data_IF_385028092938
#
_entry.id   IF_385028092938
#
_cell.length_a   1.000
_cell.length_b   1.000
_cell.length_c   1.000
_cell.angle_alpha   90.00
_cell.angle_beta   90.00
_cell.angle_gamma   90.00
#
_symmetry.space_group_name_H-M   'P 1'
#
loop_
_entity.id
_entity.type
_entity.pdbx_description
1 polymer ?
#
# COMPACT_ATOMS: atom_id res chain seq x y z
N UNK A 1 1.18 5.88 3.08
CA UNK A 1 -0.07 6.18 1.90
C UNK A 1 0.62 5.82 0.54
N UNK A 2 1.88 6.57 -0.32
CA UNK A 2 2.47 6.11 -1.41
C UNK A 2 2.90 4.72 -1.43
N UNK A 3 3.84 4.51 -0.76
CA UNK A 3 4.92 3.40 -0.24
C UNK A 3 4.02 2.12 -0.90
N UNK A 4 2.35 1.73 -0.32
CA UNK A 4 1.40 0.92 -0.72
C UNK A 4 1.17 0.78 -2.18
N UNK A 5 0.65 2.12 -2.98
CA UNK A 5 0.49 2.50 -4.39
C UNK A 5 1.92 2.10 -4.73
N UNK A 6 3.16 2.31 -4.92
CA UNK A 6 4.46 2.12 -5.03
C UNK A 6 4.65 0.28 -5.29
N UNK A 7 4.34 0.01 -4.03
CA UNK A 7 4.47 -1.34 -3.95
C UNK A 7 3.82 -2.55 -4.96
N UNK A 8 2.14 -1.90 -4.75
CA UNK A 8 1.03 -3.04 -5.99
C UNK A 8 1.59 -2.77 -7.14
N UNK A 9 1.97 -1.14 -7.89
CA UNK A 9 2.15 -1.28 -8.98
C UNK A 9 3.90 -2.08 -9.86
N UNK A 10 5.11 -1.76 -8.52
CA UNK A 10 5.68 -2.82 -8.65
C UNK A 10 5.64 -4.15 -8.81
N UNK A 11 4.50 -4.94 -7.78
CA UNK A 11 4.17 -6.12 -7.82
C UNK A 11 3.21 -6.81 -9.00
N UNK A 12 2.64 -5.68 -9.45
CA UNK A 12 1.70 -6.08 -11.06
C UNK A 12 3.18 -5.95 -12.03
N UNK A 13 4.28 -5.32 -12.15
CA UNK A 13 5.05 -5.44 -13.21
C UNK A 13 5.99 -6.55 -12.85
N UNK A 14 6.11 -6.84 -12.00
CA UNK A 14 6.81 -8.41 -11.56
C UNK A 14 6.12 -9.92 -11.66
N UNK A 15 4.84 -9.64 -12.03
CA UNK A 15 4.13 -10.66 -12.47
C UNK A 15 3.38 -11.38 -10.92
N UNK A 16 3.74 -10.70 -9.45
CA UNK A 16 3.79 -11.16 -8.47
C UNK A 16 2.29 -11.22 -7.66
N UNK A 17 1.38 -10.09 -8.47
CA UNK A 17 0.33 -9.70 -7.63
C UNK A 17 -0.64 -9.64 -9.22
N UNK A 18 -1.98 -9.67 -8.83
CA UNK A 18 -3.31 -10.15 -9.51
C UNK A 18 -4.19 -9.87 -8.80
N UNK A 19 -5.15 -8.74 -8.96
CA UNK A 19 -6.14 -8.54 -8.23
C UNK A 19 -7.20 -9.56 -8.01
N UNK A 20 -7.32 -9.72 -6.86
CA UNK A 20 -8.18 -10.89 -6.73
C UNK A 20 -8.56 -12.33 -6.62
N UNK A 21 -6.74 -12.70 -7.31
CA UNK A 21 -6.28 -14.00 -7.15
C UNK A 21 -5.78 -14.04 -5.65
N UNK A 22 -6.04 -15.27 -5.20
CA UNK A 22 -5.68 -15.65 -3.89
C UNK A 22 -4.08 -16.08 -3.65
N UNK A 23 -3.02 -16.56 -4.32
CA UNK A 23 -2.17 -16.95 -4.97
C UNK A 23 -1.02 -15.99 -5.39
N UNK A 24 -1.67 -15.00 -5.62
CA UNK A 24 -0.91 -13.40 -6.10
C UNK A 24 -1.18 -12.39 -4.93
N UNK A 25 -1.23 -12.31 -3.96
CA UNK A 25 -1.98 -10.73 -3.44
C UNK A 25 -0.40 -10.04 -2.88
N UNK A 26 -0.81 -8.87 -2.95
CA UNK A 26 -0.05 -7.65 -2.31
C UNK A 26 0.79 -8.11 -0.91
N UNK A 27 0.47 -9.07 -0.07
CA UNK A 27 1.34 -9.45 1.15
C UNK A 27 2.24 -10.70 1.12
N UNK A 28 2.33 -11.46 0.21
CA UNK A 28 3.14 -12.01 -0.24
C UNK A 28 3.87 -11.94 -1.75
N UNK A 29 3.46 -10.90 -2.57
CA UNK A 29 4.48 -10.55 -3.32
C UNK A 29 6.06 -10.08 -2.71
N UNK A 30 6.46 -10.56 -3.57
CA UNK A 30 8.19 -10.11 -3.81
C UNK A 30 9.24 -9.77 -5.22
N UNK A 31 9.19 -8.50 -5.00
CA UNK A 31 9.73 -7.73 -6.70
C UNK A 31 11.51 -8.02 -6.88
N UNK A 32 11.80 -8.89 -5.81
CA UNK A 32 13.45 -9.38 -5.87
C UNK A 32 13.52 -10.04 -7.23
N UNK A 33 14.86 -9.36 -7.98
CA UNK A 33 15.36 -9.75 -8.91
C UNK A 33 14.37 -9.40 -10.47
N UNK A 34 13.10 -8.65 -10.09
CA UNK A 34 12.48 -8.29 -11.37
C UNK A 34 12.82 -7.01 -11.69
N UNK A 35 13.50 -7.05 -12.84
CA UNK A 35 13.89 -6.07 -14.17
C UNK A 35 13.01 -5.04 -14.41
N UNK A 36 11.94 -6.00 -14.92
CA UNK A 36 10.66 -5.14 -15.02
C UNK A 36 10.18 -4.05 -13.93
N UNK A 37 10.06 -4.76 -12.51
CA UNK A 37 10.09 -3.44 -11.70
C UNK A 37 11.08 -2.20 -11.12
N UNK A 38 12.44 -3.13 -11.60
CA UNK A 38 13.05 -2.33 -11.26
C UNK A 38 13.39 -1.36 -12.78
N UNK A 39 13.26 -1.63 -13.99
CA UNK A 39 12.77 0.12 -14.84
C UNK A 39 12.38 0.79 -14.50
N UNK A 40 10.66 0.61 -13.98
CA UNK A 40 9.72 1.00 -13.91
C UNK A 40 10.13 2.16 -12.77
N UNK A 41 10.27 1.79 -11.94
CA UNK A 41 10.98 2.53 -10.24
C UNK A 41 11.98 3.32 -11.14
N UNK A 42 13.55 2.91 -11.98
CA UNK A 42 14.22 3.55 -11.86
C UNK A 42 13.50 4.93 -12.80
N UNK A 43 13.08 4.83 -13.48
CA UNK A 43 12.57 5.80 -14.48
C UNK A 43 11.46 7.20 -13.74
N UNK A 44 10.98 6.43 -12.65
CA UNK A 44 10.40 7.62 -11.54
C UNK A 44 11.50 8.21 -10.92
N UNK A 45 12.08 7.44 -10.44
CA UNK A 45 13.36 7.93 -9.96
C UNK A 45 14.44 8.94 -10.43
N UNK A 46 14.46 8.57 -11.72
CA UNK A 46 15.36 9.85 -12.66
C UNK A 46 14.80 11.13 -12.71
N UNK A 47 13.53 11.05 -12.96
CA UNK A 47 12.58 12.41 -12.57
C UNK A 47 13.70 13.39 -11.27
N UNK A 48 14.19 12.84 -10.38
CA UNK A 48 14.50 13.76 -9.37
C UNK A 48 13.28 14.89 -9.01
N UNK A 49 13.41 15.83 -9.19
CA UNK A 49 12.64 17.18 -8.99
C UNK A 49 12.23 18.09 -9.85
N UNK A 50 12.58 17.21 -10.89
CA UNK A 50 12.23 18.52 -12.12
C UNK A 50 11.06 18.38 -12.74
N UNK A 51 10.33 17.42 -12.20
CA UNK A 51 8.60 17.39 -12.77
C UNK A 51 7.77 17.35 -10.88
N UNK A 52 6.99 18.20 -11.27
CA UNK A 52 5.77 17.75 -10.04
C UNK A 52 5.56 16.20 -9.60
N UNK A 53 5.57 16.16 -8.04
CA UNK A 53 5.44 14.59 -7.86
C UNK A 53 4.03 13.72 -8.10
N UNK A 54 3.15 14.37 -8.74
CA UNK A 54 2.02 13.79 -9.69
C UNK A 54 2.74 13.09 -10.79
N UNK A 55 3.71 13.54 -11.58
CA UNK A 55 3.92 13.28 -13.00
C UNK A 55 4.99 11.99 -12.55
N UNK A 56 5.39 12.23 -11.47
CA UNK A 56 6.66 11.00 -11.08
C UNK A 56 5.87 10.12 -10.81
N UNK A 57 5.00 9.63 -9.90
CA UNK A 57 3.72 8.95 -9.59
C UNK A 57 3.29 8.45 -10.71
N UNK A 58 3.21 9.21 -12.07
CA UNK A 58 2.41 8.39 -13.10
C UNK A 58 3.27 7.41 -13.83
N UNK A 59 4.44 7.50 -13.90
CA UNK A 59 5.31 7.05 -14.31
C UNK A 59 5.73 5.00 -13.90
N UNK A 60 5.25 5.19 -12.79
CA UNK A 60 5.65 3.84 -11.65
C UNK A 60 3.80 3.32 -11.99
N UNK A 61 2.72 3.94 -11.57
CA UNK A 61 1.77 3.70 -10.80
C UNK A 61 0.74 3.76 -12.53
N UNK A 62 0.40 4.68 -13.24
CA UNK A 62 0.06 5.48 -14.03
C UNK A 62 -1.08 5.76 -13.03
N UNK A 63 -1.01 6.77 -11.97
CA UNK A 63 -2.05 7.31 -11.04
C UNK A 63 -1.25 8.60 -10.88
N UNK A 64 -1.81 9.74 -10.84
CA UNK A 64 -1.62 11.08 -10.63
C UNK A 64 -1.74 11.74 -8.79
N UNK A 65 -2.83 10.63 -7.85
CA UNK A 65 -2.95 11.01 -7.19
C UNK A 65 -2.84 10.23 -5.81
N UNK A 66 -2.10 10.59 -4.48
CA UNK A 66 -2.04 9.83 -3.68
C UNK A 66 -3.64 9.35 -3.15
N UNK A 67 -3.21 7.76 -3.01
CA UNK A 67 -4.58 7.13 -2.61
C UNK A 67 -4.24 6.01 -1.24
N UNK A 68 -5.33 5.82 -0.62
CA UNK A 68 -5.06 4.91 0.83
C UNK A 68 -5.73 3.50 0.02
N UNK A 69 -6.04 3.45 -0.86
CA UNK A 69 -6.96 2.10 -1.96
C UNK A 69 -5.87 0.86 -1.66
N UNK A 70 -4.67 1.10 -1.97
CA UNK A 70 -3.41 -0.30 -1.96
C UNK A 70 -3.04 -0.31 -0.31
N UNK A 71 -3.12 0.42 0.24
CA UNK A 71 -2.87 0.52 1.80
C UNK A 71 -4.45 -0.57 2.43
N UNK A 72 -5.51 0.08 2.02
CA UNK A 72 -6.37 -0.69 2.56
C UNK A 72 -6.67 -2.19 2.21
N UNK A 73 -6.40 -2.21 0.52
CA UNK A 73 -6.24 -3.74 -0.04
C UNK A 73 -5.47 -4.42 0.54
N UNK A 74 -4.03 -3.99 0.45
CA UNK A 74 -2.82 -4.62 1.79
C UNK A 74 -3.46 -5.51 3.27
N UNK A 75 -4.14 -4.25 3.96
CA UNK A 75 -4.68 -4.91 5.28
C UNK A 75 -5.93 -5.25 5.45
N UNK A 76 -7.04 -5.64 4.13
CA UNK A 76 -8.01 -5.91 4.20
C UNK A 76 -8.24 -7.31 4.89
N UNK A 77 -7.12 -8.26 4.50
CA UNK A 77 -7.61 -9.58 5.39
C UNK A 77 -7.64 -9.78 6.41
N UNK A 78 -6.46 -8.63 7.58
CA UNK A 78 -6.44 -8.55 8.29
C UNK A 78 -7.64 -7.68 9.36
N UNK A 79 -7.73 -6.96 8.93
CA UNK A 79 -8.86 -5.98 9.04
C UNK A 79 -10.15 -6.73 9.72
N UNK A 80 -10.63 -7.37 8.09
CA UNK A 80 -11.62 -8.39 8.47
C UNK A 80 -11.57 -9.55 9.57
N UNK A 81 -10.30 -10.64 10.14
CA UNK A 81 -10.17 -11.18 11.14
C UNK A 81 -10.44 -10.01 12.44
N UNK A 82 -10.07 -9.08 12.12
CA UNK A 82 -9.80 -8.36 13.75
C UNK A 82 -11.50 -7.83 14.03
N UNK A 83 -11.89 -7.37 13.01
CA UNK A 83 -13.46 -7.19 13.58
C UNK A 83 -14.09 -8.52 14.31
N UNK A 84 -14.37 -9.52 13.46
CA UNK A 84 -14.47 -11.11 14.21
C UNK A 84 -14.01 -11.31 15.73
N UNK A 85 -12.83 -10.44 15.37
CA UNK A 85 -12.08 -11.29 16.88
C UNK A 85 -11.88 -10.58 17.92
N UNK A 86 -12.20 -9.04 17.71
CA UNK A 86 -12.41 -8.68 18.69
C UNK A 86 -13.85 -8.59 18.97
N UNK A 87 -14.79 -8.27 18.69
CA UNK A 87 -16.44 -9.00 18.77
C UNK A 87 -16.19 -10.28 19.75
N UNK A 88 -15.60 -10.84 19.34
CA UNK A 88 -15.53 -12.59 19.62
C UNK A 88 -14.82 -12.48 21.23
N UNK A 89 -14.10 -11.55 21.43
CA UNK A 89 -13.13 -11.34 22.80
C UNK A 89 -13.96 -10.57 23.50
N UNK A 90 -15.16 -9.49 23.11
CA UNK A 90 -15.53 -8.32 23.59
C UNK A 90 -14.91 -7.45 23.79
N UNK A 91 -13.65 -7.29 22.99
CA UNK A 91 -12.14 -5.93 23.38
C UNK A 91 -13.33 -4.44 23.04
N UNK A 92 -13.04 -3.72 23.86
CA UNK A 92 -13.25 -2.54 23.74
C UNK A 92 -12.19 -1.65 22.68
N UNK A 93 -13.55 -1.03 21.91
CA UNK A 93 -12.80 -0.34 20.55
C UNK A 93 -13.11 1.15 20.59
N UNK A 94 -11.74 2.08 20.67
CA UNK A 94 -12.00 3.44 21.15
C UNK A 94 -11.10 3.96 22.31
N UNK A 95 -11.24 5.03 22.42
CA UNK A 95 -10.48 5.64 23.31
C UNK A 95 -11.11 6.98 24.20
N UNK A 96 -11.15 6.85 25.53
CA UNK A 96 -11.93 8.18 26.23
C UNK A 96 -10.75 9.59 26.06
N UNK A 97 -11.21 10.51 26.07
CA UNK A 97 -10.07 11.91 26.31
C UNK A 97 -9.24 12.09 27.47
N UNK A 98 -7.91 11.74 27.20
CA UNK A 98 -7.17 11.98 28.41
C UNK A 98 -6.82 12.52 28.92
N UNK A 99 -6.87 12.72 30.62
CA UNK A 99 -7.37 13.90 31.49
C UNK A 99 -5.47 13.83 32.04
N UNK A 100 -4.49 13.35 31.33
CA UNK A 100 -2.90 13.14 31.76
C UNK A 100 -2.29 14.77 31.43
N UNK A 101 -3.03 15.71 30.89
CA UNK A 101 -2.25 16.72 30.22
C UNK A 101 -3.29 18.19 31.21
N UNK A 102 -2.78 18.96 32.24
CA UNK A 102 -3.25 19.66 32.88
C UNK A 102 -2.94 21.19 32.20
N UNK A 103 -3.69 22.03 31.82
CA UNK A 103 -3.71 23.06 31.12
C UNK A 103 -3.02 24.68 31.90
#
# INVERSE_FOLDING_TARGET
IIQFQFHRAACEKAGEYVKGDPEKTLNNCDIYQSVEAGNAIKAMLELGSSKPWPDAMEVLTGERRMSADALIEYFRPLYDWLVVENERIGAHVGWENTTMCVS
#
